data_IF_750601114234
#
_entry.id   IF_750601114234
#
_cell.length_a   1.000
_cell.length_b   1.000
_cell.length_c   1.000
_cell.angle_alpha   90.00
_cell.angle_beta   90.00
_cell.angle_gamma   90.00
#
_symmetry.space_group_name_H-M   'P 1'
#
loop_
_entity.id
_entity.type
_entity.pdbx_description
1 polymer ?
#
# COMPACT_ATOMS: atom_id res chain seq x y z
N UNK A 1 -21.84 -2.10 -10.52
CA UNK A 1 -21.13 -1.78 -9.79
C UNK A 1 -19.95 -1.06 -11.19
N UNK A 2 -19.83 0.30 -10.80
CA UNK A 2 -18.55 0.79 -11.40
C UNK A 2 -17.47 0.63 -11.44
N UNK A 3 -16.53 -0.21 -12.18
CA UNK A 3 -14.79 -0.47 -11.82
C UNK A 3 -14.40 0.51 -11.26
N UNK A 4 -13.73 0.44 -9.96
CA UNK A 4 -12.52 1.17 -9.35
C UNK A 4 -11.09 1.36 -9.94
N UNK A 5 -10.64 2.08 -10.59
CA UNK A 5 -9.45 2.13 -11.15
C UNK A 5 -8.37 2.47 -9.79
N UNK A 6 -7.31 1.69 -9.81
CA UNK A 6 -6.28 1.78 -9.02
C UNK A 6 -5.08 1.70 -9.67
N UNK A 7 -4.39 2.38 -9.03
CA UNK A 7 -2.85 2.73 -9.09
C UNK A 7 -1.26 2.33 -8.41
N UNK A 8 -0.20 2.50 -9.05
CA UNK A 8 0.81 1.61 -8.09
C UNK A 8 2.15 3.08 -8.07
N UNK A 9 2.19 3.42 -6.87
CA UNK A 9 3.37 4.45 -6.74
C UNK A 9 4.71 3.73 -6.43
N UNK A 10 5.52 3.34 -6.72
CA UNK A 10 6.76 2.48 -6.82
C UNK A 10 6.86 0.89 -6.74
N UNK A 11 7.24 0.81 -7.83
CA UNK A 11 7.48 -0.81 -8.53
C UNK A 11 8.29 -1.62 -7.82
N UNK A 12 9.68 -0.71 -7.31
CA UNK A 12 10.62 -1.57 -6.95
C UNK A 12 10.99 -2.42 -8.43
N UNK A 13 12.30 -3.87 -7.89
CA UNK A 13 12.62 -4.14 -9.07
C UNK A 13 11.83 -5.89 -9.42
N UNK A 14 11.60 -5.68 -10.66
CA UNK A 14 10.68 -6.77 -10.89
C UNK A 14 11.37 -8.36 -10.83
N UNK A 15 12.47 -8.65 -11.43
CA UNK A 15 13.27 -9.86 -11.11
C UNK A 15 13.09 -10.81 -9.73
N UNK A 16 11.82 -11.52 -9.91
CA UNK A 16 11.86 -13.16 -9.50
C UNK A 16 12.83 -13.25 -9.93
N UNK A 17 14.36 -13.15 -9.45
CA UNK A 17 15.61 -14.52 -9.89
C UNK A 17 14.76 -15.36 -8.89
N UNK A 18 14.63 -16.79 -9.08
CA UNK A 18 14.58 -18.21 -8.17
C UNK A 18 15.78 -17.89 -7.01
N UNK A 19 15.12 -17.71 -5.73
CA UNK A 19 16.01 -16.91 -4.69
C UNK A 19 16.45 -15.70 -3.93
N UNK A 20 15.78 -14.68 -5.17
CA UNK A 20 15.85 -13.65 -4.63
C UNK A 20 14.43 -13.13 -3.42
N UNK A 21 15.40 -13.05 -2.22
CA UNK A 21 14.27 -12.98 -1.08
C UNK A 21 13.79 -11.35 -1.05
N UNK A 22 13.89 -10.80 -2.07
CA UNK A 22 13.60 -9.00 -2.54
C UNK A 22 12.69 -9.10 -3.87
N UNK A 23 10.89 -9.54 -3.50
CA UNK A 23 10.06 -8.41 -3.73
C UNK A 23 9.82 -7.16 -3.50
N UNK A 24 10.18 -6.33 -3.88
CA UNK A 24 8.88 -4.97 -3.39
C UNK A 24 7.63 -5.36 -3.12
N UNK A 25 7.01 -4.52 -1.93
CA UNK A 25 5.41 -4.62 -1.73
C UNK A 25 4.85 -4.63 -2.46
N UNK A 26 4.47 -3.89 -3.83
CA UNK A 26 3.90 -3.46 -4.77
C UNK A 26 3.70 -4.42 -5.65
N UNK A 27 4.32 -6.01 -5.36
CA UNK A 27 3.96 -6.98 -6.04
C UNK A 27 2.66 -7.65 -5.26
N UNK A 28 2.46 -7.03 -3.78
CA UNK A 28 2.08 -7.92 -3.18
C UNK A 28 0.25 -7.23 -3.46
N UNK A 29 0.56 -5.30 -3.32
CA UNK A 29 -0.85 -4.87 -3.80
C UNK A 29 -1.41 -5.26 -5.01
N UNK A 30 -0.81 -5.06 -6.52
CA UNK A 30 -1.33 -5.06 -7.70
C UNK A 30 -2.24 -7.00 -7.82
N UNK A 31 -1.24 -7.47 -6.83
CA UNK A 31 -1.99 -8.93 -7.38
C UNK A 31 -3.02 -9.34 -6.34
N UNK A 32 -3.10 -7.87 -4.88
CA UNK A 32 -4.31 -7.68 -4.16
C UNK A 32 -5.20 -7.52 -4.98
N UNK A 33 -5.08 -6.25 -5.52
CA UNK A 33 -6.44 -5.61 -6.81
C UNK A 33 -6.68 -6.16 -7.82
N UNK A 34 -5.68 -7.02 -8.58
CA UNK A 34 -6.36 -7.85 -9.47
C UNK A 34 -6.82 -9.12 -8.94
N UNK A 35 -7.25 -9.73 -7.60
CA UNK A 35 -8.21 -11.07 -7.41
C UNK A 35 -9.41 -10.10 -6.69
N UNK A 36 -9.28 -8.91 -6.76
CA UNK A 36 -10.35 -8.32 -6.53
C UNK A 36 -11.68 -7.90 -7.41
N UNK A 37 -12.38 -8.52 -7.43
CA UNK A 37 -13.76 -7.96 -8.58
C UNK A 37 -14.44 -7.00 -8.49
N UNK A 38 -14.04 -6.14 -9.29
CA UNK A 38 -14.34 -4.45 -9.80
C UNK A 38 -13.19 -3.66 -9.56
N UNK A 39 -12.35 -4.10 -9.53
CA UNK A 39 -11.18 -3.22 -9.29
C UNK A 39 -10.06 -3.82 -10.17
N UNK A 40 -9.57 -2.81 -11.15
CA UNK A 40 -8.28 -2.75 -12.20
C UNK A 40 -7.15 -1.72 -12.36
N UNK A 41 -6.23 -2.37 -11.87
CA UNK A 41 -4.78 -1.79 -11.89
C UNK A 41 -4.33 -1.43 -13.61
N UNK A 42 -4.43 -0.02 -13.36
CA UNK A 42 -4.41 0.72 -15.11
C UNK A 42 -2.83 1.25 -15.13
N UNK A 43 -2.43 1.91 -14.00
CA UNK A 43 -0.89 2.33 -13.99
C UNK A 43 0.09 2.08 -12.92
N UNK A 44 1.84 2.18 -13.80
CA UNK A 44 2.33 1.90 -12.12
C UNK A 44 3.02 3.60 -12.42
N UNK A 45 3.99 3.49 -11.56
CA UNK A 45 5.05 4.87 -11.56
C UNK A 45 6.28 4.06 -10.86
N UNK A 46 7.04 4.63 -11.27
CA UNK A 46 8.64 4.16 -10.42
C UNK A 46 9.71 5.02 -11.25
N UNK A 47 10.34 6.17 -10.24
CA UNK A 47 11.40 7.00 -10.52
C UNK A 47 12.55 6.09 -12.05
N UNK A 48 12.57 4.91 -12.19
CA UNK A 48 13.60 4.28 -12.65
C UNK A 48 12.63 3.42 -13.79
N UNK A 49 12.96 3.56 -15.10
CA UNK A 49 12.31 3.10 -16.25
C UNK A 49 12.22 1.85 -16.34
N UNK A 50 13.43 1.18 -16.06
CA UNK A 50 13.60 -0.28 -16.21
C UNK A 50 12.50 -1.04 -15.43
N UNK A 51 12.13 -0.27 -13.85
CA UNK A 51 11.31 -0.65 -13.04
C UNK A 51 10.08 -0.44 -13.23
N UNK A 52 9.51 0.84 -13.67
CA UNK A 52 8.68 0.73 -13.98
C UNK A 52 7.74 0.39 -15.12
N UNK A 53 8.51 -0.18 -16.45
CA UNK A 53 8.41 -0.86 -17.54
C UNK A 53 8.86 -2.25 -17.62
N UNK A 54 9.28 -2.72 -16.61
CA UNK A 54 9.08 -4.44 -16.83
C UNK A 54 7.73 -4.55 -15.42
N UNK A 55 7.54 -3.76 -14.68
CA UNK A 55 6.54 -3.94 -13.87
C UNK A 55 4.67 -3.85 -14.27
N UNK A 56 4.93 -3.04 -15.28
CA UNK A 56 3.50 -2.73 -16.32
C UNK A 56 3.76 -4.14 -16.98
N UNK A 57 4.92 -4.69 -17.91
CA UNK A 57 4.58 -5.82 -18.58
C UNK A 57 4.68 -7.03 -17.86
N UNK A 58 5.03 -7.27 -16.74
CA UNK A 58 4.69 -8.64 -16.04
C UNK A 58 3.46 -8.60 -15.27
N UNK A 59 2.69 -7.11 -14.96
CA UNK A 59 0.88 -7.25 -14.84
C UNK A 59 0.11 -7.39 -15.71
N UNK A 60 0.65 -6.84 -16.86
CA UNK A 60 -0.48 -6.27 -18.14
C UNK A 60 -0.79 -5.06 -18.06
N UNK A 61 -0.14 -3.88 -17.23
CA UNK A 61 -0.56 -2.59 -17.16
C UNK A 61 -0.87 -1.99 -18.39
N UNK A 62 -1.51 -1.12 -19.13
CA UNK A 62 -1.46 -0.54 -19.94
C UNK A 62 -0.57 0.50 -20.57
N UNK A 63 -0.50 0.91 -19.20
CA UNK A 63 1.08 2.42 -18.99
C UNK A 63 1.80 2.19 -17.92
N UNK A 64 2.95 3.10 -17.88
CA UNK A 64 3.56 3.39 -16.90
C UNK A 64 4.26 4.71 -17.07
N UNK A 65 4.56 5.15 -15.93
CA UNK A 65 5.08 6.67 -16.02
C UNK A 65 6.18 6.49 -14.96
N UNK A 66 7.48 7.64 -15.20
CA UNK A 66 8.19 8.20 -14.50
C UNK A 66 8.17 9.26 -13.39
N UNK A 67 7.01 9.78 -13.50
CA UNK A 67 6.19 10.18 -12.51
C UNK A 67 5.15 9.93 -12.03
N UNK A 68 5.18 10.12 -10.73
CA UNK A 68 4.09 9.61 -10.30
C UNK A 68 2.49 10.77 -10.37
N UNK A 69 3.34 11.91 -10.62
CA UNK A 69 1.92 13.26 -10.25
C UNK A 69 1.41 13.10 -11.89
N UNK A 70 1.88 13.42 -12.86
CA UNK A 70 1.47 12.85 -14.47
C UNK A 70 1.01 11.91 -14.33
N UNK A 71 1.09 10.31 -13.64
CA UNK A 71 0.11 9.31 -13.64
C UNK A 71 -1.14 9.74 -13.02
N UNK A 72 -0.81 10.22 -11.74
CA UNK A 72 -2.10 10.82 -10.93
C UNK A 72 -3.27 12.04 -12.01
N UNK A 73 -2.34 12.55 -12.77
CA UNK A 73 -2.71 13.57 -13.71
C UNK A 73 -3.39 12.71 -14.96
N UNK A 74 -3.22 12.00 -15.55
CA UNK A 74 -3.52 11.74 -16.72
C UNK A 74 -4.77 10.12 -15.96
N UNK A 75 -4.39 9.98 -15.38
CA UNK A 75 -5.04 8.29 -14.82
C UNK A 75 -6.34 8.52 -14.13
N UNK A 76 -6.19 9.84 -13.04
CA UNK A 76 -7.61 10.10 -12.15
C UNK A 76 -7.68 9.05 -11.28
N UNK A 77 -7.08 8.17 -10.65
CA UNK A 77 -7.71 6.95 -10.05
C UNK A 77 -8.54 7.06 -9.00
N UNK A 78 -9.24 5.69 -8.60
CA UNK A 78 -10.26 6.41 -7.43
C UNK A 78 -8.88 5.62 -6.12
N UNK A 79 -8.31 4.38 -6.50
CA UNK A 79 -7.47 4.11 -5.28
C UNK A 79 -5.77 4.39 -5.96
N UNK A 80 -5.03 4.73 -5.14
CA UNK A 80 -3.96 4.98 -5.35
C UNK A 80 -2.95 3.68 -3.75
N UNK A 81 -2.18 3.46 -4.67
CA UNK A 81 -1.06 2.46 -3.34
C UNK A 81 0.32 3.24 -3.56
N UNK A 82 0.91 3.39 -2.28
CA UNK A 82 2.36 4.21 -2.06
C UNK A 82 2.72 3.27 -1.27
N UNK A 83 3.52 2.45 -2.04
CA UNK A 83 4.95 1.63 -1.84
C UNK A 83 6.33 2.20 -2.34
N UNK A 84 6.65 3.35 -1.42
CA UNK A 84 8.16 3.51 -1.54
C UNK A 84 8.77 3.82 -0.59
N UNK A 85 9.47 4.56 -0.20
CA UNK A 85 10.16 4.80 1.29
C UNK A 85 9.85 5.75 1.92
N UNK A 86 9.61 5.39 3.32
CA UNK A 86 8.84 5.91 4.12
C UNK A 86 9.01 7.70 4.42
N UNK A 87 10.37 8.42 3.88
CA UNK A 87 10.41 9.53 3.93
C UNK A 87 9.90 10.72 2.86
N UNK A 88 8.85 9.80 1.76
CA UNK A 88 8.10 10.03 0.60
C UNK A 88 6.65 9.96 0.85
N UNK A 89 6.44 9.31 1.76
CA UNK A 89 4.73 8.90 1.87
C UNK A 89 4.19 10.30 2.14
N UNK A 90 4.30 11.11 3.11
CA UNK A 90 3.56 11.95 3.79
C UNK A 90 3.22 13.07 2.32
N UNK A 91 4.36 13.19 1.35
CA UNK A 91 4.49 14.38 0.23
C UNK A 91 3.47 13.61 -0.49
N UNK A 92 3.53 11.79 -1.03
CA UNK A 92 3.15 11.38 -2.09
C UNK A 92 1.33 11.19 -1.92
N UNK A 93 0.76 10.95 -0.37
CA UNK A 93 0.03 10.82 -0.16
C UNK A 93 -1.15 12.28 0.42
N UNK A 94 -0.37 13.29 0.72
CA UNK A 94 -0.56 14.31 0.53
C UNK A 94 -1.52 15.16 -0.71
N UNK A 95 -0.19 14.86 -1.69
CA UNK A 95 -0.27 15.12 -3.14
C UNK A 95 -1.56 14.36 -4.05
N UNK A 96 -1.86 12.99 -3.42
CA UNK A 96 -2.69 11.90 -4.18
C UNK A 96 -4.45 12.75 -3.41
N UNK A 97 -4.51 12.91 -2.21
CA UNK A 97 -5.66 13.89 -1.62
C UNK A 97 -5.85 14.48 -2.30
N UNK A 98 -5.05 15.54 -2.59
CA UNK A 98 -5.60 16.95 -2.96
C UNK A 98 -5.82 16.41 -4.75
N UNK A 99 -4.87 15.63 -5.00
CA UNK A 99 -5.77 15.60 -6.38
C UNK A 99 -6.85 15.01 -6.57
N UNK A 100 -7.75 14.37 -5.91
CA UNK A 100 -9.01 14.21 -5.76
C UNK A 100 -9.03 12.40 -5.73
N UNK A 101 -8.15 11.96 -5.31
CA UNK A 101 -8.13 10.24 -4.98
C UNK A 101 -8.94 10.28 -4.05
N UNK A 102 -9.94 9.16 -4.09
CA UNK A 102 -10.82 8.86 -2.95
C UNK A 102 -10.40 7.65 -1.94
N UNK A 103 -9.35 7.17 -2.38
CA UNK A 103 -8.88 6.05 -1.10
C UNK A 103 -7.11 6.09 -1.61
N UNK A 104 -6.50 5.84 -0.51
CA UNK A 104 -5.22 5.65 -0.42
C UNK A 104 -4.25 4.52 0.46
N UNK A 105 -3.66 3.60 -0.30
CA UNK A 105 -3.20 2.62 1.01
C UNK A 105 -1.52 2.90 0.58
N UNK A 106 -1.17 3.41 1.89
CA UNK A 106 0.11 2.89 1.92
C UNK A 106 0.80 1.98 2.73
N UNK A 107 2.59 2.03 2.42
CA UNK A 107 3.22 1.63 3.05
C UNK A 107 3.78 1.85 4.49
N UNK A 108 3.67 0.74 5.40
CA UNK A 108 4.04 0.88 6.69
C UNK A 108 5.83 1.40 7.04
N UNK A 109 6.47 2.31 7.32
CA UNK A 109 5.84 3.02 8.50
C UNK A 109 5.37 3.90 8.10
N UNK A 110 4.34 4.83 8.46
CA UNK A 110 3.19 6.19 7.92
C UNK A 110 4.25 7.21 7.59
N UNK A 111 4.84 7.79 8.31
CA UNK A 111 6.24 8.93 7.99
C UNK A 111 7.60 8.18 8.96
N UNK A 112 8.54 9.44 8.83
CA UNK A 112 9.58 9.27 9.64
C UNK A 112 9.43 9.83 10.95
N UNK A 113 8.22 10.71 10.98
CA UNK A 113 7.88 12.26 12.30
C UNK A 113 6.35 11.43 12.27
N UNK A 114 6.31 11.61 13.75
CA UNK A 114 4.31 12.19 13.64
C UNK A 114 3.99 13.48 12.81
N UNK A 115 4.61 14.80 13.21
CA UNK A 115 4.57 15.63 12.15
C UNK A 115 3.84 15.52 10.73
N UNK A 116 4.55 14.24 10.25
CA UNK A 116 4.24 14.50 8.87
C UNK A 116 3.08 13.36 9.06
N UNK A 117 3.07 11.97 9.54
CA UNK A 117 2.02 11.34 9.83
C UNK A 117 0.51 12.09 10.11
N UNK A 118 0.57 13.09 11.19
CA UNK A 118 -0.37 13.69 11.25
C UNK A 118 -0.90 14.69 10.51
N UNK A 119 -0.22 15.63 9.63
CA UNK A 119 -0.55 15.92 8.73
C UNK A 119 -1.07 14.85 7.31
N UNK A 120 -0.30 13.66 7.02
CA UNK A 120 -1.09 13.09 6.47
C UNK A 120 -2.95 12.51 6.37
N UNK A 121 -2.73 11.98 7.69
CA UNK A 121 -4.23 12.66 8.19
C UNK A 121 -5.71 13.25 8.54
N UNK A 122 -5.02 14.63 8.72
CA UNK A 122 -5.20 15.55 8.77
C UNK A 122 -5.74 16.31 7.31
N UNK A 123 -4.68 16.23 6.51
CA UNK A 123 -5.19 16.22 4.94
C UNK A 123 -6.68 15.24 4.17
N UNK A 124 -6.18 14.43 4.56
CA UNK A 124 -6.90 13.31 4.27
C UNK A 124 -8.64 13.11 4.87
N UNK A 125 -8.83 13.96 6.13
CA UNK A 125 -9.89 13.41 6.50
C UNK A 125 -10.70 15.02 5.98
N UNK A 126 -9.97 16.37 6.07
CA UNK A 126 -10.41 17.39 5.56
C UNK A 126 -11.03 17.30 4.25
N UNK A 127 -10.17 16.27 3.11
CA UNK A 127 -10.84 15.94 1.98
C UNK A 127 -11.60 15.08 1.77
N UNK A 128 -11.87 14.29 3.12
CA UNK A 128 -12.93 13.12 2.99
C UNK A 128 -12.11 12.15 2.37
N UNK A 129 -11.00 11.82 2.07
CA UNK A 129 -10.14 10.48 0.87
C UNK A 129 -9.55 9.59 2.49
N UNK A 130 -10.02 7.93 1.87
CA UNK A 130 -9.97 6.86 2.56
C UNK A 130 -8.22 6.70 2.81
N UNK A 131 -7.83 6.99 3.73
CA UNK A 131 -6.04 6.38 4.56
C UNK A 131 -6.16 5.52 5.25
N UNK A 132 -5.27 4.41 4.59
CA UNK A 132 -4.99 3.30 4.98
C UNK A 132 -3.75 2.63 5.09
N UNK A 133 -3.27 2.17 6.00
CA UNK A 133 -1.83 1.64 6.02
C UNK A 133 -1.39 0.11 6.38
N UNK A 134 -0.69 -0.34 5.10
CA UNK A 134 -0.05 -2.04 4.77
C UNK A 134 0.25 -2.11 6.54
N UNK A 135 -0.66 -2.47 7.53
CA UNK A 135 -0.43 -3.50 8.56
C UNK A 135 -0.89 -4.86 8.44
N UNK A 136 -0.50 -5.25 7.64
CA UNK A 136 -0.86 -6.84 6.99
C UNK A 136 -1.48 -7.62 8.13
N UNK A 137 -0.55 -7.66 8.94
CA UNK A 137 -0.69 -8.81 10.20
C UNK A 137 -2.19 -8.94 10.92
N UNK A 138 -2.81 -7.38 10.78
CA UNK A 138 -4.27 -7.64 11.20
C UNK A 138 -5.28 -7.94 10.31
N UNK A 139 -4.98 -8.94 9.26
CA UNK A 139 -5.66 -9.51 8.10
C UNK A 139 -5.34 -11.01 8.06
N UNK A 140 -4.46 -11.41 8.59
CA UNK A 140 -3.85 -12.73 9.04
C UNK A 140 -4.96 -13.70 9.57
N UNK A 141 -5.30 -15.11 9.59
CA UNK A 141 -6.08 -15.51 9.99
C UNK A 141 -5.78 -15.88 11.91
N UNK A 142 -4.43 -16.17 11.90
CA UNK A 142 -3.99 -16.35 13.62
C UNK A 142 -4.18 -15.15 14.12
N UNK A 143 -3.75 -13.71 13.77
CA UNK A 143 -4.17 -12.90 14.71
C UNK A 143 -5.23 -12.39 14.53
N UNK A 144 -6.65 -12.87 13.44
CA UNK A 144 -7.81 -12.47 13.66
C UNK A 144 -8.53 -13.17 14.74
N UNK A 145 -7.78 -14.58 14.51
CA UNK A 145 -8.58 -15.55 15.99
C UNK A 145 -8.39 -14.95 16.87
N UNK A 146 -7.03 -14.80 17.46
CA UNK A 146 -6.66 -14.09 19.00
C UNK A 146 -7.37 -13.12 19.34
N UNK A 147 -7.57 -12.11 18.09
CA UNK A 147 -8.59 -11.06 18.71
C UNK A 147 -10.07 -11.50 18.89
N UNK A 148 -10.32 -12.24 17.95
CA UNK A 148 -11.70 -12.63 18.19
C UNK A 148 -12.08 -13.71 19.58
N UNK A 149 -10.93 -14.76 19.40
CA UNK A 149 -11.35 -15.23 21.27
C UNK A 149 -10.89 -13.71 22.46
N UNK A 150 -10.35 -13.01 22.45
CA UNK A 150 -10.10 -12.22 23.16
C UNK A 150 -11.54 -10.93 23.34
N UNK A 151 -11.89 -10.73 22.28
CA UNK A 151 -12.85 -9.92 22.39
C UNK A 151 -14.43 -10.93 23.01
N UNK A 152 -14.45 -12.40 22.52
CA UNK A 152 -15.48 -13.21 23.05
C UNK A 152 -15.49 -13.14 24.96
N UNK A 153 -14.22 -13.15 25.24
CA UNK A 153 -14.24 -13.39 27.09
C UNK A 153 -13.32 -14.37 26.84
N UNK A 154 -13.04 -15.65 26.05
CA UNK A 154 -12.53 -16.84 26.27
C UNK A 154 -11.62 -16.93 27.03
N UNK A 155 -10.62 -15.93 27.35
CA UNK A 155 -9.51 -15.72 28.00
C UNK A 155 -9.78 -14.79 29.67
N UNK A 156 -11.80 -14.49 29.58
CA UNK A 156 -11.12 -12.96 30.51
C UNK A 156 -10.94 -11.67 30.24
N UNK A 157 -10.93 -11.04 31.19
CA UNK A 157 -10.53 -9.50 30.96
C UNK A 157 -8.85 -10.08 30.94
N UNK A 158 -8.92 -9.26 29.69
CA UNK A 158 -6.92 -9.04 29.04
C UNK A 158 -6.44 -8.32 29.90
N UNK A 159 -5.39 -8.46 30.49
CA UNK A 159 -4.50 -7.55 31.69
C UNK A 159 -3.50 -7.61 31.00
N UNK A 160 -2.70 -8.63 30.12
CA UNK A 160 -1.31 -8.43 29.46
C UNK A 160 -1.55 -8.74 27.85
N UNK A 161 -0.57 -8.68 27.04
CA UNK A 161 -0.53 -9.20 26.11
C UNK A 161 1.25 -8.79 25.80
N UNK A 162 1.93 -10.26 25.53
CA UNK A 162 3.36 -10.39 24.98
C UNK A 162 3.28 -11.20 23.86
N UNK A 163 3.57 -10.39 22.94
CA UNK A 163 3.83 -10.51 21.39
C UNK A 163 5.51 -10.61 20.93
N UNK A 164 6.22 -12.00 20.45
CA UNK A 164 7.31 -12.19 20.62
C UNK A 164 7.37 -12.32 18.86
N UNK A 165 7.93 -11.66 18.27
CA UNK A 165 8.16 -11.48 16.72
C UNK A 165 9.71 -12.08 16.33
N UNK A 166 9.77 -13.26 15.73
CA UNK A 166 11.05 -13.81 15.23
C UNK A 166 11.55 -12.94 14.35
N UNK A 167 13.12 -13.16 14.62
CA UNK A 167 13.24 -11.77 13.51
C UNK A 167 13.06 -12.89 12.23
N UNK A 168 12.48 -12.43 10.99
CA UNK A 168 12.27 -13.39 9.78
C UNK A 168 13.46 -12.88 8.84
N UNK A 169 14.58 -12.10 9.67
CA UNK A 169 16.09 -11.84 8.81
C UNK A 169 17.25 -12.81 9.57
N UNK A 170 17.57 -13.71 9.03
CA UNK A 170 18.76 -14.39 9.32
C UNK A 170 19.75 -13.00 8.68
N UNK A 171 20.19 -12.55 8.99
CA UNK A 171 21.02 -11.21 8.73
C UNK A 171 22.27 -12.35 8.18
#
# INVERSE_FOLDING_TARGET
MTELRAVIIGCGKSTRTAGAKEHGISHCHVQGYQATEGCRVTACADIVEDYAASYAALYGLPRYYLDYREMIAAEKPDIVSVCTWPHLHAEMVIHCAKAGVRAIHCEKPMAPTFGEARRMKETCDELGVQLTFNHQRRFEPQYRMVRELANRGVVGKVLRIEAACGDMFDW
#
